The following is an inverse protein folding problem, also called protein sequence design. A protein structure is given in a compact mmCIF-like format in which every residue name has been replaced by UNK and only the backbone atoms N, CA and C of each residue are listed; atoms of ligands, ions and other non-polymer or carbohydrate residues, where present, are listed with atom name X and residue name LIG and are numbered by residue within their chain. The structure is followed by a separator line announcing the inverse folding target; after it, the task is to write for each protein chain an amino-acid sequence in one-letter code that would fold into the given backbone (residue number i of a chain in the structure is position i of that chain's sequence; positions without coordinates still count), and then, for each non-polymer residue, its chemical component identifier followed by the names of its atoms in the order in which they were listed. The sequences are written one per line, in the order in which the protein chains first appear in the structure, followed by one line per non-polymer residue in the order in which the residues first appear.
data_IF_742473511897
#
_entry.id   IF_742473511897
#
_cell.length_a   1.000
_cell.length_b   1.000
_cell.length_c   1.000
_cell.angle_alpha   90.00
_cell.angle_beta   90.00
_cell.angle_gamma   90.00
#
_symmetry.space_group_name_H-M   'P 1'
#
loop_
_entity.id
_entity.type
_entity.pdbx_description
1 polymer ?
#
# COMPACT_ATOMS: atom_id res chain seq x y z
N UNK A 1 -53.33 -11.78 8.55
CA UNK A 1 -52.41 -12.67 9.03
C UNK A 1 -50.78 -11.98 7.70
N UNK A 2 -49.71 -11.70 8.64
CA UNK A 2 -49.02 -10.76 8.52
C UNK A 2 -47.91 -11.54 7.39
N UNK A 3 -47.44 -10.19 6.23
CA UNK A 3 -46.11 -10.61 5.06
C UNK A 3 -45.44 -10.93 6.07
N UNK A 4 -44.64 -12.00 5.20
CA UNK A 4 -43.01 -12.71 5.48
C UNK A 4 -42.37 -12.12 4.38
N UNK A 5 -41.93 -10.75 4.39
CA UNK A 5 -40.80 -10.04 3.89
C UNK A 5 -39.68 -10.72 3.92
N UNK A 6 -38.93 -11.34 3.60
CA UNK A 6 -37.05 -11.88 3.55
C UNK A 6 -36.38 -10.67 3.21
N UNK A 7 -35.83 -9.78 4.50
CA UNK A 7 -34.93 -8.83 5.06
C UNK A 7 -33.82 -9.72 4.42
N UNK A 8 -32.79 -9.79 3.30
CA UNK A 8 -31.15 -10.15 3.09
C UNK A 8 -30.76 -8.87 3.84
N UNK A 9 -30.71 -8.76 5.06
CA UNK A 9 -29.29 -7.38 5.73
C UNK A 9 -28.25 -8.15 5.31
N UNK A 10 -27.49 -7.26 3.81
CA UNK A 10 -26.24 -7.32 3.96
C UNK A 10 -26.18 -5.70 4.56
N UNK A 11 -25.55 -6.49 5.60
CA UNK A 11 -24.91 -5.08 6.75
C UNK A 11 -23.38 -4.84 6.32
N UNK A 12 -22.78 -4.14 6.01
CA UNK A 12 -21.27 -3.51 6.31
C UNK A 12 -21.23 -2.85 4.77
N UNK A 13 -21.35 -2.53 3.95
CA UNK A 13 -20.84 -1.53 3.35
C UNK A 13 -21.13 0.06 3.43
N UNK A 14 -20.43 0.82 4.35
CA UNK A 14 -20.75 2.07 3.95
C UNK A 14 -20.51 2.73 2.87
N UNK A 15 -22.08 2.73 1.87
CA UNK A 15 -21.92 3.58 0.26
C UNK A 15 -21.43 4.46 1.05
N UNK A 16 -20.35 5.13 0.67
CA UNK A 16 -19.91 6.89 0.80
C UNK A 16 -20.59 7.82 -0.63
N UNK A 17 -21.24 6.51 -1.41
CA UNK A 17 -21.66 7.23 -2.79
C UNK A 17 -20.05 7.44 -4.00
N UNK A 18 -18.91 7.29 -3.52
CA UNK A 18 -17.47 7.55 -3.88
C UNK A 18 -17.33 6.28 -4.63
N UNK A 19 -17.17 6.29 -6.02
CA UNK A 19 -16.11 5.41 -6.91
C UNK A 19 -14.69 5.14 -6.57
N UNK A 20 -14.48 3.97 -6.17
CA UNK A 20 -12.87 3.69 -6.00
C UNK A 20 -11.98 4.15 -6.72
N UNK A 21 -11.02 5.12 -6.16
CA UNK A 21 -10.00 5.74 -7.54
C UNK A 21 -9.12 4.96 -7.40
N UNK A 22 -8.11 5.42 -8.55
CA UNK A 22 -6.74 5.07 -8.48
C UNK A 22 -6.08 6.42 -9.28
N UNK A 23 -4.34 5.96 -9.20
CA UNK A 23 -3.74 7.30 -10.21
C UNK A 23 -4.21 7.00 -11.47
N UNK A 24 -4.07 8.50 -12.52
CA UNK A 24 -4.54 8.24 -13.58
C UNK A 24 -2.94 7.96 -14.66
N UNK A 25 -2.02 7.90 -14.14
CA UNK A 25 -0.90 7.51 -14.80
C UNK A 25 0.29 7.11 -14.08
N UNK A 26 1.05 6.14 -14.37
CA UNK A 26 2.22 6.02 -13.45
C UNK A 26 3.30 7.50 -13.05
N UNK A 27 3.38 7.39 -11.89
CA UNK A 27 4.09 8.20 -10.59
C UNK A 27 5.45 7.45 -10.32
N UNK A 28 6.70 8.47 -10.54
CA UNK A 28 8.42 7.98 -10.16
C UNK A 28 8.48 8.78 -9.28
N UNK A 29 9.20 8.36 -8.36
CA UNK A 29 10.49 9.29 -7.30
C UNK A 29 11.66 8.25 -7.02
N UNK A 30 12.69 8.90 -7.19
CA UNK A 30 13.86 7.98 -6.73
C UNK A 30 14.26 8.89 -5.45
N UNK A 31 15.18 8.44 -4.51
CA UNK A 31 15.35 8.96 -3.04
C UNK A 31 16.22 8.32 -2.17
N UNK A 32 16.34 8.68 -1.30
CA UNK A 32 17.21 8.32 -0.25
C UNK A 32 15.92 7.66 0.96
N UNK A 33 16.39 6.56 1.63
CA UNK A 33 15.36 6.53 2.33
C UNK A 33 16.00 6.44 3.61
N UNK A 34 14.85 6.88 4.74
CA UNK A 34 15.35 8.31 6.10
C UNK A 34 16.24 7.14 7.14
N UNK A 35 15.98 5.80 7.64
CA UNK A 35 16.58 4.92 7.87
C UNK A 35 17.81 4.01 7.30
N UNK A 36 17.87 3.59 6.38
CA UNK A 36 18.85 2.93 5.63
C UNK A 36 19.88 3.74 5.00
N UNK A 37 19.84 4.99 4.57
CA UNK A 37 20.90 5.56 3.41
C UNK A 37 20.92 5.10 2.46
N UNK A 38 19.88 4.31 2.03
CA UNK A 38 20.18 3.42 0.47
C UNK A 38 19.33 4.18 -0.50
N UNK A 39 19.35 4.42 -1.47
CA UNK A 39 18.63 5.37 -2.69
C UNK A 39 17.65 3.62 -3.19
N UNK A 40 16.54 4.11 -3.05
CA UNK A 40 15.17 3.15 -3.47
C UNK A 40 14.94 3.99 -4.45
N UNK A 41 13.95 3.57 -5.92
CA UNK A 41 12.80 4.04 -6.84
C UNK A 41 11.56 3.64 -6.64
N UNK A 42 10.07 4.45 -6.57
CA UNK A 42 9.18 4.27 -5.51
C UNK A 42 8.39 4.39 -7.49
N UNK A 43 7.52 3.18 -7.69
CA UNK A 43 6.56 3.86 -9.05
C UNK A 43 5.05 3.53 -8.20
N UNK A 44 4.55 4.45 -8.64
CA UNK A 44 2.98 4.17 -8.25
C UNK A 44 2.21 3.75 -9.56
N UNK A 45 1.56 2.86 -9.67
CA UNK A 45 0.61 2.75 -11.16
C UNK A 45 -0.61 2.34 -11.16
N UNK A 46 -1.45 2.66 -12.20
CA UNK A 46 -3.08 2.46 -11.62
C UNK A 46 -3.28 1.12 -11.48
N UNK A 47 -4.19 0.52 -10.73
CA UNK A 47 -4.60 -0.27 -10.16
C UNK A 47 -6.30 -1.02 -10.38
N UNK A 48 -6.57 -1.80 -10.80
CA UNK A 48 -7.93 -2.34 -11.25
C UNK A 48 -8.99 -2.18 -9.61
N UNK A 49 -10.32 -1.62 -10.11
CA UNK A 49 -10.81 -1.86 -8.61
C UNK A 49 -11.13 -2.62 -7.43
N UNK A 50 -11.14 -2.79 -6.00
CA UNK A 50 -10.96 -3.45 -5.30
C UNK A 50 -9.71 -4.42 -4.95
N UNK A 51 -8.73 -3.79 -5.75
CA UNK A 51 -7.49 -4.52 -5.44
C UNK A 51 -6.72 -4.23 -4.16
N UNK A 52 -6.99 -2.88 -3.83
CA UNK A 52 -6.67 -2.51 -2.45
C UNK A 52 -5.10 -1.65 -2.96
N UNK A 53 -4.42 -1.00 -2.18
CA UNK A 53 -3.07 -1.08 -2.06
C UNK A 53 -1.91 -2.25 -1.93
N UNK A 54 -1.38 -2.28 -2.83
CA UNK A 54 0.12 -3.43 -2.54
C UNK A 54 1.34 -2.62 -3.29
N UNK A 55 2.65 -3.17 -2.54
CA UNK A 55 3.73 -3.24 -2.67
C UNK A 55 4.28 -4.21 -3.79
N UNK A 56 5.08 -4.29 -4.58
CA UNK A 56 5.77 -5.11 -5.26
C UNK A 56 7.16 -4.42 -5.14
N UNK A 57 7.86 -6.00 -4.67
CA UNK A 57 9.67 -5.84 -4.14
C UNK A 57 10.39 -7.00 -4.40
N UNK A 58 11.19 -7.06 -5.31
CA UNK A 58 12.01 -8.15 -6.18
C UNK A 58 10.82 -9.52 -6.77
N UNK A 59 9.93 -8.68 -7.07
CA UNK A 59 8.79 -9.73 -7.91
C UNK A 59 8.32 -9.95 -6.43
N UNK A 60 7.86 -10.12 -5.17
CA UNK A 60 7.04 -10.36 -4.68
C UNK A 60 6.12 -9.44 -3.91
N UNK A 61 4.96 -9.59 -3.98
CA UNK A 61 3.57 -9.23 -3.76
C UNK A 61 3.01 -9.02 -2.33
N UNK A 62 3.37 -7.61 -1.90
CA UNK A 62 3.30 -7.52 -0.31
C UNK A 62 1.91 -6.33 -0.49
N UNK A 63 0.85 -7.03 0.20
CA UNK A 63 -0.58 -6.53 0.39
C UNK A 63 -0.35 -5.15 1.33
N UNK A 64 -1.01 -3.35 1.76
CA UNK A 64 -0.91 -2.89 2.87
C UNK A 64 -1.77 -2.87 3.27
N UNK A 65 -1.59 -4.31 3.80
CA UNK A 65 -2.84 -4.84 5.13
C UNK A 65 -2.13 -5.45 6.84
N UNK A 66 -3.30 -5.25 7.74
CA UNK A 66 -2.50 -5.64 8.98
C UNK A 66 -1.76 -6.61 8.94
N UNK A 67 -2.78 -8.09 8.37
CA UNK A 67 -1.94 -8.86 8.04
C UNK A 67 -0.53 -9.08 7.82
N UNK A 68 -0.32 -8.44 7.12
CA UNK A 68 1.74 -8.15 6.65
C UNK A 68 1.85 -7.14 7.32
N UNK A 69 1.70 -6.01 8.51
CA UNK A 69 2.00 -5.49 9.22
C UNK A 69 2.33 -6.10 10.10
N UNK A 70 3.94 -5.66 10.44
CA UNK A 70 4.36 -6.57 11.97
C UNK A 70 4.21 -5.49 12.91
N UNK A 71 3.77 -6.39 14.22
CA UNK A 71 3.77 -5.89 15.63
C UNK A 71 4.54 -4.86 15.97
N UNK A 72 5.85 -5.09 15.60
CA UNK A 72 6.81 -4.47 16.52
C UNK A 72 8.03 -4.36 15.40
N UNK A 73 7.66 -2.54 15.56
CA UNK A 73 8.43 -2.02 14.31
C UNK A 73 9.03 -0.48 14.91
N UNK A 74 9.95 -0.50 15.51
CA UNK A 74 10.18 0.98 16.10
C UNK A 74 10.69 1.96 15.13
N UNK A 75 10.39 2.95 15.33
CA UNK A 75 10.24 3.99 14.22
C UNK A 75 9.67 4.18 13.07
N UNK A 76 9.32 2.95 12.85
CA UNK A 76 8.55 3.08 11.51
C UNK A 76 7.51 2.19 11.12
N UNK A 77 6.49 2.09 9.89
CA UNK A 77 5.60 1.04 9.92
C UNK A 77 5.97 0.13 8.99
N UNK A 78 6.45 -1.04 9.08
CA UNK A 78 6.78 -2.06 7.93
C UNK A 78 5.98 -3.20 7.59
N UNK A 79 5.25 -3.24 6.38
CA UNK A 79 5.05 -4.44 6.03
C UNK A 79 6.13 -5.81 5.02
N UNK A 80 5.77 -6.99 5.80
CA UNK A 80 6.48 -7.89 5.63
C UNK A 80 5.45 -9.03 4.83
N UNK A 81 6.43 -10.19 4.38
CA UNK A 81 5.57 -11.68 3.54
C UNK A 81 6.48 -11.70 2.68
N UNK A 82 6.57 -13.54 3.57
CA UNK A 82 7.44 -14.31 2.44
C UNK A 82 8.51 -13.52 2.65
N UNK A 83 9.19 -13.30 4.14
CA UNK A 83 10.60 -13.04 3.93
C UNK A 83 11.10 -11.76 3.24
N UNK A 84 10.12 -11.00 2.77
CA UNK A 84 10.54 -10.04 2.01
C UNK A 84 9.39 -8.66 2.89
N UNK A 85 10.34 -8.06 3.04
CA UNK A 85 9.94 -6.66 3.55
C UNK A 85 9.71 -5.42 3.34
N UNK A 86 9.11 -4.36 3.12
CA UNK A 86 8.88 -2.85 2.60
C UNK A 86 9.01 -1.94 4.22
N UNK A 87 9.82 -1.10 4.06
CA UNK A 87 9.79 -0.20 5.95
C UNK A 87 9.57 1.04 5.02
N UNK A 88 9.26 1.94 6.14
CA UNK A 88 8.67 3.29 6.45
C UNK A 88 7.71 3.33 5.16
N UNK A 89 6.15 2.68 5.38
CA UNK A 89 5.31 2.76 4.24
C UNK A 89 3.98 3.89 4.77
N UNK A 90 4.19 3.90 5.89
CA UNK A 90 2.85 4.98 6.23
C UNK A 90 3.05 6.33 6.05
N UNK A 91 3.72 7.45 5.42
CA UNK A 91 3.71 8.45 4.60
C UNK A 91 3.27 7.94 3.70
N UNK A 92 3.64 7.34 2.41
CA UNK A 92 3.30 7.20 1.81
C UNK A 92 2.18 6.51 1.41
N UNK A 93 1.33 5.72 2.42
CA UNK A 93 -0.26 5.21 2.82
C UNK A 93 -1.00 6.13 2.91
N UNK A 94 -0.62 7.07 3.93
CA UNK A 94 -0.95 8.56 4.13
C UNK A 94 -1.63 9.59 3.40
N UNK A 95 -0.58 10.00 2.30
CA UNK A 95 -0.69 10.51 1.44
C UNK A 95 -1.77 10.01 0.17
N UNK A 96 -1.45 8.78 -0.25
CA UNK A 96 -2.23 7.94 -0.89
C UNK A 96 -3.80 7.99 -0.65
N UNK A 97 -3.76 8.02 0.79
CA UNK A 97 -5.03 8.28 1.58
C UNK A 97 -5.86 9.48 1.23
N UNK A 98 -5.28 10.06 1.34
CA UNK A 98 -5.47 11.75 1.43
C UNK A 98 -5.80 12.14 -0.01
N UNK A 99 -4.93 12.24 -0.94
CA UNK A 99 -5.50 12.02 -2.66
C UNK A 99 -6.44 11.18 -3.11
N UNK A 100 -7.83 10.30 -2.03
CA UNK A 100 -8.26 9.52 -2.36
C UNK A 100 -8.11 8.61 -3.40
N UNK A 101 -6.90 7.90 -3.52
CA UNK A 101 -6.31 6.75 -3.97
C UNK A 101 -6.63 6.02 -3.20
N UNK A 102 -7.45 4.41 -3.96
CA UNK A 102 -8.19 3.59 -2.83
C UNK A 102 -7.06 1.97 -3.32
N UNK A 103 -7.05 2.09 -4.89
CA UNK A 103 -6.41 1.36 -5.64
C UNK A 103 -5.06 1.77 -6.16
N UNK A 104 -3.93 1.07 -6.43
CA UNK A 104 -2.60 1.02 -6.77
C UNK A 104 -1.64 -0.20 -6.33
N UNK A 105 -0.66 -0.12 -7.22
CA UNK A 105 0.29 -0.99 -7.60
C UNK A 105 1.93 0.08 -7.27
N UNK A 106 2.37 -0.23 -6.22
CA UNK A 106 3.47 0.58 -5.37
C UNK A 106 4.88 -0.39 -5.80
N UNK A 107 5.37 -0.25 -7.33
CA UNK A 107 6.96 -1.14 -7.07
C UNK A 107 7.76 -0.46 -6.29
N UNK A 108 8.79 -0.96 -5.85
CA UNK A 108 10.03 -0.51 -5.26
C UNK A 108 10.99 -1.57 -5.90
N UNK A 109 12.11 -0.48 -5.72
CA UNK A 109 13.10 -1.44 -6.36
C UNK A 109 14.38 -0.51 -5.39
N UNK A 110 14.93 -0.90 -4.56
CA UNK A 110 16.48 -0.86 -4.15
C UNK A 110 17.66 -0.61 -4.98
N UNK A 111 18.85 -0.05 -4.27
CA UNK A 111 20.18 -0.44 -4.91
C UNK A 111 20.78 -1.78 -4.52
N UNK A 112 20.17 -1.96 -3.22
CA UNK A 112 21.14 -3.55 -2.95
C UNK A 112 19.68 -4.70 -3.38
N UNK A 113 20.84 -5.10 -4.73
CA UNK A 113 20.09 -6.28 -5.43
C UNK A 113 19.69 -7.78 -4.44
N UNK A 114 20.91 -7.46 -3.30
CA UNK A 114 20.53 -8.99 -2.40
C UNK A 114 19.83 -8.66 -0.89
N UNK A 115 19.38 -7.46 -0.75
CA UNK A 115 18.77 -6.87 0.58
C UNK A 115 16.86 -7.59 0.31
N UNK A 116 16.99 -8.31 1.22
CA UNK A 116 15.30 -8.65 0.97
C UNK A 116 14.16 -7.47 2.11
N UNK A 117 15.13 -6.56 2.08
CA UNK A 117 14.33 -5.33 3.05
C UNK A 117 14.47 -4.29 1.76
N UNK A 118 13.58 -3.22 1.76
CA UNK A 118 13.57 -2.00 1.01
C UNK A 118 13.20 -0.99 2.11
N UNK A 119 13.46 0.49 1.96
CA UNK A 119 12.81 1.50 2.29
C UNK A 119 12.27 2.38 1.45
N UNK A 120 10.62 3.05 1.41
CA UNK A 120 10.48 3.84 1.01
C UNK A 120 11.23 5.45 0.93
N UNK A 121 11.41 5.87 0.05
CA UNK A 121 12.00 7.37 -0.08
C UNK A 121 11.58 8.12 1.05
N UNK A 122 11.86 8.82 1.54
CA UNK A 122 11.94 9.57 2.72
C UNK A 122 11.00 11.59 2.06
N UNK A 123 11.33 10.96 0.68
CA UNK A 123 10.73 13.02 0.33
C UNK A 123 9.06 12.42 0.01
N UNK A 124 8.31 11.55 0.43
CA UNK A 124 6.68 11.73 0.25
C UNK A 124 6.08 12.08 1.60
N UNK A 125 6.94 12.76 2.58
CA UNK A 125 6.80 13.38 3.83
C UNK A 125 6.06 14.39 3.73
#
# INVERSE_FOLDING_TARGET
MREGKVEFQIQWYKKTGKLPQTVADCVERTGQGLHSGDISTVRILPAAPRVGRYFIFQSNVIRASIENALKETPLCTTLSKDGYSVRTVEHLLSALKASGVDNCRIEIQGSGECDRSVEVISSFD
#
